data_IF_453266029355
#
_entry.id   IF_453266029355
#
_cell.length_a   1.000
_cell.length_b   1.000
_cell.length_c   1.000
_cell.angle_alpha   90.00
_cell.angle_beta   90.00
_cell.angle_gamma   90.00
#
_symmetry.space_group_name_H-M   'P 1'
#
loop_
_entity.id
_entity.type
_entity.pdbx_description
1 polymer ?
#
# COMPACT_ATOMS: atom_id res chain seq x y z
N UNK A 1 -17.81 1.60 14.40
CA UNK A 1 -16.95 1.94 12.73
C UNK A 1 -15.99 3.23 13.05
N UNK A 2 -14.66 2.76 13.00
CA UNK A 2 -13.68 4.24 13.13
C UNK A 2 -13.20 3.90 11.77
N UNK A 3 -13.41 3.43 10.48
CA UNK A 3 -12.45 3.33 9.68
C UNK A 3 -11.37 2.37 9.57
N UNK A 4 -11.68 1.07 10.31
CA UNK A 4 -10.73 -0.04 10.36
C UNK A 4 -11.17 -0.95 9.29
N UNK A 5 -10.49 -1.75 8.72
CA UNK A 5 -10.63 -2.82 7.85
C UNK A 5 -10.21 -4.30 8.61
N UNK A 6 -11.22 -4.98 8.24
CA UNK A 6 -10.88 -6.74 8.65
C UNK A 6 -9.97 -7.46 7.74
N UNK A 7 -8.82 -7.92 7.44
CA UNK A 7 -8.04 -8.73 6.42
C UNK A 7 -8.04 -10.03 6.95
N UNK A 8 -7.78 -11.33 5.99
CA UNK A 8 -6.87 -12.66 6.30
C UNK A 8 -5.42 -12.50 6.70
N UNK A 9 -5.33 -13.40 7.93
CA UNK A 9 -3.64 -13.27 7.95
C UNK A 9 -3.30 -14.36 7.92
N UNK A 10 -3.79 -15.82 7.02
CA UNK A 10 -3.37 -17.18 7.23
C UNK A 10 -4.33 -18.06 7.79
N UNK A 11 -4.45 -19.39 7.73
CA UNK A 11 -5.16 -20.09 8.95
C UNK A 11 -3.74 -20.87 9.74
N UNK A 12 -4.09 -20.63 11.19
CA UNK A 12 -3.18 -20.86 12.22
C UNK A 12 -1.75 -20.23 11.80
N UNK A 13 -2.22 -18.86 11.40
CA UNK A 13 -0.76 -18.22 11.22
C UNK A 13 0.46 -19.05 10.37
N UNK A 14 -0.29 -19.88 9.31
CA UNK A 14 0.70 -20.82 8.56
C UNK A 14 0.77 -20.08 7.26
N UNK A 15 2.22 -19.85 6.57
CA UNK A 15 2.12 -19.27 5.00
C UNK A 15 1.74 -20.20 4.17
N UNK A 16 0.63 -19.34 3.04
CA UNK A 16 0.76 -20.35 1.90
C UNK A 16 1.92 -20.77 0.95
N UNK A 17 2.55 -21.62 1.24
CA UNK A 17 3.90 -22.51 0.76
C UNK A 17 3.48 -24.24 1.02
N UNK A 18 4.39 -24.41 -0.22
CA UNK A 18 4.91 -26.23 0.00
C UNK A 18 5.94 -26.40 0.34
N UNK A 19 6.00 -27.19 1.34
CA UNK A 19 7.80 -27.44 1.81
C UNK A 19 8.42 -27.89 0.96
N UNK A 20 8.29 -29.21 0.66
CA UNK A 20 8.90 -29.66 -0.47
C UNK A 20 9.34 -29.36 -2.01
N UNK A 21 8.04 -28.20 -2.59
CA UNK A 21 8.34 -27.69 -3.35
C UNK A 21 8.82 -26.77 -3.63
N UNK A 22 8.08 -25.43 -2.43
CA UNK A 22 8.42 -24.15 -2.55
C UNK A 22 9.53 -23.51 -1.82
N UNK A 23 10.22 -24.22 -0.80
CA UNK A 23 10.53 -23.93 -0.01
C UNK A 23 11.99 -24.81 1.48
N UNK A 24 11.27 -26.46 0.95
CA UNK A 24 11.75 -27.29 2.15
C UNK A 24 11.85 -26.85 3.23
N UNK A 25 13.24 -27.50 3.91
CA UNK A 25 13.67 -27.01 4.92
C UNK A 25 14.17 -25.49 5.33
N UNK A 26 14.16 -24.68 4.45
CA UNK A 26 14.13 -23.28 4.93
C UNK A 26 13.20 -22.63 5.74
N UNK A 27 12.15 -22.80 5.64
CA UNK A 27 11.31 -22.11 6.90
C UNK A 27 11.11 -23.02 8.41
N UNK A 28 11.18 -22.18 9.07
CA UNK A 28 11.20 -22.88 10.77
C UNK A 28 9.70 -23.19 11.00
N UNK A 29 8.61 -23.23 9.86
CA UNK A 29 7.10 -23.02 10.00
C UNK A 29 6.63 -24.95 9.34
N UNK A 30 5.53 -25.00 9.76
CA UNK A 30 4.81 -26.28 8.75
C UNK A 30 4.52 -25.69 7.93
N UNK A 31 4.66 -25.69 6.77
CA UNK A 31 4.36 -25.76 5.39
C UNK A 31 2.99 -26.73 5.11
N UNK A 32 2.24 -26.66 4.07
CA UNK A 32 1.00 -27.62 3.60
C UNK A 32 1.43 -28.58 3.02
N UNK A 33 1.41 -29.57 2.99
CA UNK A 33 0.66 -30.97 2.48
C UNK A 33 1.05 -31.05 1.23
N UNK A 34 0.22 -30.24 0.61
CA UNK A 34 -0.50 -30.17 -0.68
C UNK A 34 -0.64 -29.16 -1.21
N UNK A 35 -1.00 -28.55 -2.49
CA UNK A 35 -1.80 -27.30 -3.02
C UNK A 35 -3.45 -27.92 -2.10
N UNK A 36 -4.10 -28.64 -2.36
CA UNK A 36 -5.58 -28.91 -2.22
C UNK A 36 -5.51 -28.70 -0.40
N UNK A 37 -4.60 -29.39 0.55
CA UNK A 37 -4.78 -28.96 1.59
C UNK A 37 -4.55 -27.25 2.22
N UNK A 38 -4.15 -26.44 1.35
CA UNK A 38 -3.51 -24.87 1.08
C UNK A 38 -4.68 -24.65 0.85
N UNK A 39 -5.23 -24.86 -0.15
CA UNK A 39 -6.73 -24.72 -0.85
C UNK A 39 -8.02 -24.49 0.64
N UNK A 40 -8.03 -25.96 0.90
CA UNK A 40 -9.08 -26.12 2.24
C UNK A 40 -9.01 -25.05 3.20
N UNK A 41 -7.66 -25.14 3.86
CA UNK A 41 -6.90 -23.94 5.00
C UNK A 41 -7.67 -22.75 5.07
N UNK A 42 -7.49 -22.06 3.09
CA UNK A 42 -7.97 -20.85 2.63
C UNK A 42 -9.55 -21.00 2.90
N UNK A 43 -9.80 -21.82 1.99
CA UNK A 43 -11.96 -21.96 1.97
C UNK A 43 -12.20 -21.66 3.78
N UNK A 44 -11.60 -22.54 4.79
CA UNK A 44 -12.11 -22.77 6.20
C UNK A 44 -11.95 -21.46 6.89
N UNK A 45 -10.83 -20.67 6.53
CA UNK A 45 -10.62 -19.50 7.27
C UNK A 45 -11.84 -18.46 6.58
N UNK A 46 -12.05 -18.38 5.43
CA UNK A 46 -12.80 -17.53 4.71
C UNK A 46 -13.97 -17.89 5.18
N UNK A 47 -14.66 -19.41 5.35
CA UNK A 47 -15.36 -19.51 6.20
C UNK A 47 -16.26 -18.93 7.19
N UNK A 48 -14.99 -19.33 8.33
CA UNK A 48 -14.84 -18.91 9.66
C UNK A 48 -14.82 -17.08 9.70
N UNK A 49 -14.71 -16.66 8.43
CA UNK A 49 -14.47 -15.31 8.56
C UNK A 49 -15.92 -14.76 8.01
N UNK A 50 -16.62 -15.21 7.64
CA UNK A 50 -17.70 -15.35 7.12
C UNK A 50 -18.69 -15.01 8.43
N UNK A 51 -18.49 -16.25 8.88
CA UNK A 51 -19.74 -16.97 10.28
C UNK A 51 -19.13 -15.50 11.27
N UNK A 52 -18.07 -15.46 11.42
CA UNK A 52 -17.91 -14.24 12.79
C UNK A 52 -18.07 -12.79 12.76
N UNK A 53 -17.93 -12.55 11.36
CA UNK A 53 -18.04 -10.87 11.06
C UNK A 53 -19.29 -11.39 9.69
N UNK A 54 -20.35 -11.43 9.80
CA UNK A 54 -21.50 -11.62 8.40
C UNK A 54 -21.51 -10.03 8.48
N UNK A 55 -21.97 -9.96 6.35
CA UNK A 55 -22.02 -8.84 6.35
C UNK A 55 -20.78 -8.26 5.84
N UNK A 56 -19.68 -8.43 6.65
CA UNK A 56 -18.51 -7.44 6.37
C UNK A 56 -17.54 -8.39 4.95
N UNK A 57 -17.31 -7.73 4.31
CA UNK A 57 -16.49 -8.37 2.99
C UNK A 57 -15.09 -8.26 3.13
N UNK A 58 -14.10 -8.80 3.22
CA UNK A 58 -12.82 -9.23 3.38
C UNK A 58 -11.86 -9.13 2.25
N UNK A 59 -11.16 -8.34 1.79
CA UNK A 59 -10.50 -8.67 0.58
C UNK A 59 -9.11 -8.42 0.34
N UNK A 60 -8.32 -8.01 1.77
CA UNK A 60 -7.44 -8.12 2.35
C UNK A 60 -6.88 -8.99 2.47
N UNK A 61 -4.89 -9.65 2.02
CA UNK A 61 -4.94 -10.46 2.10
C UNK A 61 -3.42 -10.47 2.89
N UNK A 62 -2.71 -10.71 4.40
CA UNK A 62 -1.70 -10.34 4.53
C UNK A 62 -0.79 -11.73 5.39
N UNK A 63 0.19 -12.58 4.48
CA UNK A 63 1.11 -13.32 4.29
C UNK A 63 1.80 -12.98 5.78
N UNK A 64 1.19 -14.61 6.67
CA UNK A 64 2.21 -14.99 7.91
C UNK A 64 3.11 -14.96 7.53
N UNK A 65 4.40 -13.77 8.51
CA UNK A 65 5.44 -13.78 8.65
C UNK A 65 6.34 -13.36 6.95
N UNK A 66 5.76 -12.72 6.65
CA UNK A 66 5.43 -12.16 4.89
C UNK A 66 6.30 -13.02 4.01
N UNK A 67 5.84 -14.87 4.07
CA UNK A 67 6.18 -15.83 3.60
C UNK A 67 5.18 -15.72 1.87
N UNK A 68 5.02 -15.91 1.21
CA UNK A 68 3.84 -16.09 -0.24
C UNK A 68 5.06 -17.20 -1.07
N UNK A 69 4.60 -18.21 -1.30
CA UNK A 69 4.89 -18.56 -2.69
C UNK A 69 4.76 -18.19 -3.77
N UNK A 70 5.14 -18.25 -4.64
CA UNK A 70 4.40 -18.26 -6.00
C UNK A 70 3.23 -19.21 -6.38
N UNK A 71 3.10 -20.49 -5.84
CA UNK A 71 2.37 -21.42 -6.00
C UNK A 71 1.10 -20.72 -5.20
N UNK A 72 1.07 -20.64 -3.86
CA UNK A 72 0.14 -20.07 -2.93
C UNK A 72 -0.28 -18.41 -3.64
N UNK A 73 0.29 -17.93 -3.88
CA UNK A 73 -0.39 -16.49 -4.69
C UNK A 73 -0.94 -16.90 -6.06
N UNK A 74 -0.51 -17.51 -6.67
CA UNK A 74 -1.39 -18.58 -7.64
C UNK A 74 -2.44 -19.14 -7.96
N UNK A 75 -2.76 -19.66 -6.37
CA UNK A 75 -3.79 -20.02 -5.84
C UNK A 75 -5.14 -18.97 -5.52
N UNK A 76 -4.06 -18.36 -4.43
CA UNK A 76 -5.29 -16.60 -4.34
C UNK A 76 -5.67 -16.47 -5.25
N UNK A 77 -5.09 -15.98 -6.56
CA UNK A 77 -5.38 -15.02 -7.85
C UNK A 77 -7.02 -16.08 -8.20
N UNK A 78 -6.45 -17.53 -8.57
CA UNK A 78 -7.45 -18.13 -9.30
C UNK A 78 -8.45 -18.83 -8.57
N UNK A 79 -8.50 -19.17 -7.01
CA UNK A 79 -9.27 -20.31 -6.45
C UNK A 79 -10.13 -18.93 -5.75
N UNK A 80 -9.90 -17.62 -5.09
CA UNK A 80 -10.18 -16.84 -4.14
C UNK A 80 -10.02 -15.77 -4.44
N UNK A 81 -11.48 -15.23 -5.75
CA UNK A 81 -11.45 -14.02 -6.00
C UNK A 81 -11.80 -12.50 -5.72
N UNK A 82 -12.06 -13.08 -4.42
CA UNK A 82 -12.85 -12.16 -3.33
C UNK A 82 -11.76 -11.34 -2.32
N UNK A 83 -9.97 -11.97 -2.67
CA UNK A 83 -9.04 -11.46 -2.39
C UNK A 83 -8.60 -10.64 -3.61
N UNK A 84 -8.31 -9.09 -3.39
CA UNK A 84 -7.97 -8.22 -4.34
C UNK A 84 -6.83 -7.93 -4.05
N UNK A 85 -6.08 -7.84 -2.28
CA UNK A 85 -4.99 -6.86 -2.40
C UNK A 85 -4.24 -8.09 -1.58
N UNK A 86 -2.80 -8.20 -1.38
CA UNK A 86 -1.95 -8.68 -0.95
C UNK A 86 -1.00 -7.54 -0.06
N UNK A 87 -0.80 -7.49 1.35
CA UNK A 87 0.11 -6.65 1.70
C UNK A 87 1.34 -7.51 2.64
N UNK A 88 2.62 -7.75 1.64
CA UNK A 88 3.73 -8.39 1.79
C UNK A 88 4.34 -7.67 2.28
N UNK A 89 6.06 -7.68 1.74
CA UNK A 89 6.68 -7.46 1.91
C UNK A 89 7.63 -6.47 0.87
N UNK A 90 8.39 -5.15 1.08
CA UNK A 90 9.12 -4.16 0.09
C UNK A 90 10.16 -5.36 -0.23
N UNK A 91 10.68 -5.99 1.02
CA UNK A 91 12.70 -7.10 0.46
C UNK A 91 12.24 -8.22 0.23
N UNK A 92 13.11 -8.33 -0.91
CA UNK A 92 13.37 -9.80 -1.47
C UNK A 92 14.11 -10.34 -0.08
N UNK A 93 13.78 -11.54 0.36
CA UNK A 93 14.89 -12.36 1.33
C UNK A 93 14.90 -13.76 0.97
N UNK A 94 15.50 -14.95 1.19
CA UNK A 94 15.01 -16.47 1.04
C UNK A 94 13.74 -17.16 0.93
N UNK A 95 13.04 -16.58 1.69
CA UNK A 95 11.57 -16.72 1.54
C UNK A 95 10.42 -15.72 1.45
N UNK A 96 10.77 -14.58 1.29
CA UNK A 96 9.75 -13.34 1.44
C UNK A 96 9.48 -13.15 0.05
N UNK A 97 8.17 -12.83 -0.09
CA UNK A 97 7.41 -12.37 -1.71
C UNK A 97 7.82 -10.65 -1.44
N UNK A 98 8.75 -10.56 -2.34
CA UNK A 98 8.47 -9.20 -2.88
C UNK A 98 7.33 -8.19 -3.87
N UNK A 99 7.21 -7.57 -3.29
CA UNK A 99 5.81 -6.68 -3.28
C UNK A 99 6.84 -5.35 -4.27
N UNK A 100 5.72 -4.47 -5.26
CA UNK A 100 5.97 -2.88 -4.99
C UNK A 100 4.20 -2.47 -5.15
N UNK A 101 4.25 -1.47 -4.84
CA UNK A 101 2.52 -0.49 -4.89
C UNK A 101 2.21 -0.61 -6.27
N UNK A 102 0.95 -1.98 -7.24
CA UNK A 102 0.82 -1.93 -8.62
C UNK A 102 -0.13 -2.72 -8.36
N UNK A 103 -1.04 -3.03 -9.70
CA UNK A 103 -1.75 -3.98 -10.10
C UNK A 103 -0.81 -4.74 -11.10
N UNK A 104 -0.47 -6.45 -10.06
CA UNK A 104 0.25 -7.06 -10.60
C UNK A 104 -1.08 -7.59 -11.91
N UNK A 105 0.01 -8.51 -12.49
CA UNK A 105 -0.59 -8.87 -14.30
C UNK A 105 -2.13 -9.73 -13.83
N UNK A 106 -2.32 -10.54 -12.98
CA UNK A 106 -3.62 -10.94 -12.25
C UNK A 106 -4.14 -10.26 -11.59
N UNK A 107 -4.40 -9.15 -11.61
CA UNK A 107 -5.13 -8.38 -11.30
C UNK A 107 -5.15 -8.08 -9.76
N UNK A 108 -4.50 -8.64 -8.77
CA UNK A 108 -4.34 -8.52 -7.63
C UNK A 108 -3.40 -7.06 -7.37
N UNK A 109 -3.89 -6.25 -6.41
CA UNK A 109 -3.22 -5.26 -5.92
C UNK A 109 -2.13 -5.34 -4.86
N UNK A 110 -1.08 -4.74 -5.10
CA UNK A 110 0.09 -5.00 -4.20
C UNK A 110 -0.12 -3.96 -3.70
N UNK A 111 0.53 -3.97 -1.97
CA UNK A 111 0.68 -3.45 -0.79
C UNK A 111 1.90 -3.59 -0.26
N UNK A 112 2.85 -3.69 -0.63
CA UNK A 112 4.22 -3.35 0.57
C UNK A 112 4.13 -2.80 1.58
N UNK A 113 4.36 -3.50 2.91
CA UNK A 113 4.46 -2.72 4.26
C UNK A 113 6.08 -2.76 4.63
N UNK A 114 6.64 -1.44 5.02
CA UNK A 114 7.58 -1.29 4.66
C UNK A 114 8.37 -0.81 6.15
N UNK A 115 7.07 -0.53 6.77
CA UNK A 115 7.37 0.70 7.97
C UNK A 115 7.10 -0.35 9.48
N UNK A 116 7.55 -1.01 10.59
CA UNK A 116 7.42 -1.71 11.30
C UNK A 116 7.30 -1.15 12.72
N UNK A 117 6.54 -1.46 13.87
CA UNK A 117 6.93 -1.16 15.00
C UNK A 117 6.65 0.14 15.86
N UNK A 118 7.25 0.58 16.77
CA UNK A 118 6.19 1.55 17.41
C UNK A 118 8.01 2.46 17.99
N UNK A 119 8.99 2.18 17.41
CA UNK A 119 10.33 3.00 17.90
C UNK A 119 10.80 3.66 16.58
N UNK A 120 10.42 4.76 16.34
CA UNK A 120 11.45 5.68 15.79
C UNK A 120 12.64 6.01 16.00
N UNK A 121 13.87 5.07 14.57
CA UNK A 121 14.82 5.30 14.81
C UNK A 121 15.36 6.30 12.92
N UNK A 122 16.19 6.30 12.70
CA UNK A 122 16.70 7.17 11.79
C UNK A 122 16.84 5.75 10.61
N UNK A 123 16.44 4.60 10.55
CA UNK A 123 16.45 3.65 9.38
C UNK A 123 14.64 3.81 9.36
N UNK A 124 13.88 4.07 10.27
CA UNK A 124 12.54 3.61 10.27
C UNK A 124 11.71 5.17 9.29
N UNK A 125 12.92 6.49 9.74
CA UNK A 125 12.28 7.92 9.13
C UNK A 125 12.83 8.08 7.82
N UNK A 126 14.02 7.24 7.70
CA UNK A 126 14.74 7.36 5.99
C UNK A 126 13.80 6.24 5.41
N UNK A 127 13.21 5.14 5.96
CA UNK A 127 12.23 4.38 5.22
C UNK A 127 10.95 5.48 4.59
N UNK A 128 10.37 5.98 5.44
CA UNK A 128 8.71 6.14 5.95
C UNK A 128 9.45 7.67 4.98
N UNK A 129 10.40 8.28 4.47
CA UNK A 129 10.25 9.30 3.73
C UNK A 129 10.49 9.04 2.56
N UNK A 130 11.21 7.77 2.05
CA UNK A 130 11.53 7.28 1.06
C UNK A 130 10.33 6.92 0.01
N UNK A 131 9.09 6.05 0.82
CA UNK A 131 8.13 5.51 0.72
C UNK A 131 7.15 6.51 0.52
N UNK A 132 6.99 7.55 0.97
CA UNK A 132 6.50 9.07 0.46
C UNK A 132 7.02 9.39 -0.68
N UNK A 133 8.05 9.60 -0.97
CA UNK A 133 8.43 10.25 -2.11
C UNK A 133 8.66 9.20 -3.49
N UNK A 134 8.83 8.29 -3.52
CA UNK A 134 8.68 7.41 -4.18
C UNK A 134 7.07 6.47 -4.47
N UNK A 135 6.29 6.46 -3.81
CA UNK A 135 5.31 5.94 -3.98
C UNK A 135 3.98 6.64 -3.88
N UNK A 136 4.25 7.85 -2.47
CA UNK A 136 2.83 8.49 -1.85
C UNK A 136 2.45 7.84 -0.97
N UNK A 137 2.58 6.78 -0.44
CA UNK A 137 2.38 6.21 0.28
C UNK A 137 3.32 6.25 1.50
N UNK A 138 2.30 6.08 2.78
CA UNK A 138 2.86 5.41 4.10
C UNK A 138 2.27 4.26 4.65
N UNK A 139 2.99 3.05 4.08
CA UNK A 139 2.68 1.79 4.38
C UNK A 139 3.25 1.28 5.80
N UNK A 140 2.56 1.27 7.25
CA UNK A 140 2.87 1.14 8.18
C UNK A 140 2.79 -0.39 8.84
N UNK A 141 2.97 -1.08 9.56
CA UNK A 141 2.36 -2.41 10.23
C UNK A 141 2.75 -2.79 12.18
N UNK A 142 2.00 -3.58 12.74
CA UNK A 142 2.54 -3.33 13.92
C UNK A 142 1.35 -4.82 14.65
N UNK A 143 2.45 -5.44 15.58
CA UNK A 143 1.57 -6.03 15.91
C UNK A 143 1.27 -5.81 17.39
N UNK A 144 0.11 -6.11 18.06
CA UNK A 144 -0.21 -6.00 19.25
C UNK A 144 0.21 -6.81 20.17
N UNK A 145 1.52 -8.09 20.35
CA UNK A 145 2.33 -8.43 20.71
C UNK A 145 3.71 -7.87 21.20
N UNK A 146 3.95 -6.75 20.11
CA UNK A 146 5.12 -5.84 20.31
C UNK A 146 5.82 -5.96 21.65
N UNK A 147 4.55 -6.11 22.47
CA UNK A 147 4.73 -5.57 24.13
C UNK A 147 4.73 -6.63 25.12
N UNK A 148 5.56 -7.83 24.34
CA UNK A 148 6.07 -9.51 24.40
C UNK A 148 7.35 -9.73 24.06
N UNK A 149 7.22 -8.80 22.79
CA UNK A 149 8.78 -9.23 22.16
C UNK A 149 10.18 -8.29 22.35
N UNK A 150 10.91 -8.73 23.51
CA UNK A 150 12.11 -7.56 23.92
C UNK A 150 12.87 -7.19 22.25
N UNK A 151 12.96 -7.90 21.23
CA UNK A 151 13.53 -7.24 19.99
C UNK A 151 12.85 -5.99 19.59
N UNK A 152 11.44 -6.17 19.65
CA UNK A 152 10.53 -4.91 19.33
C UNK A 152 10.06 -3.87 20.31
N UNK A 153 11.02 -4.18 21.61
CA UNK A 153 10.70 -2.84 22.63
C UNK A 153 9.66 -3.01 23.98
N UNK A 154 9.87 -5.05 23.92
CA UNK A 154 9.27 -5.46 24.85
C UNK A 154 9.01 -4.23 26.57
N UNK A 155 10.96 -4.55 26.84
CA UNK A 155 11.18 -3.78 27.81
C UNK A 155 10.96 -1.79 28.25
N UNK A 156 10.42 -1.23 27.33
CA UNK A 156 10.24 -0.19 27.43
C UNK A 156 8.69 -0.16 28.28
N UNK A 157 8.01 -1.19 27.77
CA UNK A 157 6.15 -1.23 28.63
C UNK A 157 5.81 -0.03 27.29
N UNK A 158 4.14 -0.25 27.67
CA UNK A 158 2.87 0.18 27.18
C UNK A 158 3.39 1.55 26.52
N UNK A 159 3.59 2.46 27.87
CA UNK A 159 3.26 3.83 28.22
C UNK A 159 4.64 4.77 27.20
N UNK A 160 5.43 3.81 27.26
CA UNK A 160 6.85 4.35 26.07
C UNK A 160 6.98 4.13 25.29
N UNK A 161 6.33 2.76 24.59
CA UNK A 161 5.69 2.45 23.30
C UNK A 161 4.94 3.30 22.67
N UNK A 162 3.65 3.47 23.36
CA UNK A 162 2.54 4.70 22.87
C UNK A 162 3.29 5.99 22.44
N UNK A 163 4.40 6.26 23.70
CA UNK A 163 4.59 7.62 23.56
C UNK A 163 5.64 7.69 22.11
N UNK A 164 6.25 6.85 21.81
CA UNK A 164 7.24 6.61 20.57
C UNK A 164 6.18 6.37 19.18
N UNK A 165 5.46 5.31 19.12
CA UNK A 165 4.26 5.69 18.53
C UNK A 165 3.52 7.05 17.87
N UNK A 166 3.08 7.86 19.03
CA UNK A 166 2.57 9.07 18.70
C UNK A 166 3.93 9.73 18.41
N UNK A 167 4.87 10.05 19.25
CA UNK A 167 6.20 10.33 18.04
C UNK A 167 6.51 10.40 16.78
N UNK A 168 6.66 9.21 16.35
CA UNK A 168 6.36 9.07 14.88
C UNK A 168 5.11 9.48 14.22
N UNK A 169 3.73 9.42 14.66
CA UNK A 169 3.08 10.06 14.18
C UNK A 169 2.82 11.42 13.91
N UNK A 170 2.97 11.82 14.85
CA UNK A 170 3.25 13.46 14.65
C UNK A 170 4.30 14.32 13.70
N UNK A 171 5.27 13.80 13.96
CA UNK A 171 6.54 13.72 12.66
C UNK A 171 5.80 13.19 11.18
N UNK A 172 5.36 12.00 11.23
CA UNK A 172 4.77 11.92 9.80
C UNK A 172 4.00 13.23 9.36
N UNK A 173 2.79 13.39 10.14
CA UNK A 173 1.82 14.50 9.61
C UNK A 173 2.88 15.84 9.93
N UNK A 174 3.75 16.15 10.70
CA UNK A 174 4.25 17.16 10.36
C UNK A 174 5.04 17.55 8.35
N UNK A 175 5.66 15.88 8.55
CA UNK A 175 6.34 16.07 6.98
C UNK A 175 5.44 15.59 6.13
N UNK A 176 4.23 15.25 5.76
CA UNK A 176 3.21 14.98 5.06
C UNK A 176 1.31 15.33 5.82
N UNK A 177 1.35 16.88 5.50
CA UNK A 177 -0.01 17.52 6.42
C UNK A 177 -0.91 17.25 5.30
N UNK A 178 -0.90 17.10 4.37
CA UNK A 178 -2.13 16.29 3.62
C UNK A 178 -1.93 14.64 3.90
N UNK A 179 -1.61 13.98 3.86
CA UNK A 179 -1.70 12.74 4.10
C UNK A 179 -2.87 11.88 4.35
N UNK A 180 -3.88 11.40 3.83
CA UNK A 180 -4.92 10.67 4.11
C UNK A 180 -4.66 9.10 4.24
N UNK A 181 -5.70 8.90 5.83
CA UNK A 181 -5.88 7.70 6.33
C UNK A 181 -6.68 6.84 5.68
N UNK A 182 -6.64 5.55 5.18
CA UNK A 182 -6.82 4.53 3.90
C UNK A 182 -6.76 3.25 4.51
N UNK A 183 -7.91 2.76 4.38
CA UNK A 183 -7.95 1.88 4.61
C UNK A 183 -7.37 0.63 3.36
N UNK A 184 -6.54 -0.89 3.67
CA UNK A 184 -6.09 -1.58 2.40
C UNK A 184 -7.21 -1.28 1.17
N UNK A 185 -8.34 -1.61 1.52
CA UNK A 185 -9.25 -1.70 0.00
C UNK A 185 -9.19 0.14 -0.71
N UNK A 186 -9.18 0.84 0.25
CA UNK A 186 -9.32 2.13 -0.06
C UNK A 186 -7.67 2.68 -0.82
N UNK A 187 -6.66 1.95 -0.04
CA UNK A 187 -5.63 2.30 -1.18
C UNK A 187 -5.20 1.49 -2.33
N UNK A 188 -6.18 0.27 -2.26
CA UNK A 188 -6.21 -0.58 -3.61
C UNK A 188 -6.40 0.50 -5.02
N UNK A 189 -8.14 0.63 -4.36
CA UNK A 189 -8.81 1.76 -5.31
C UNK A 189 -8.07 3.23 -5.87
N UNK A 190 -7.07 3.65 -5.30
CA UNK A 190 -6.18 4.42 -4.72
C UNK A 190 -4.99 4.40 -5.94
N UNK A 191 -4.55 3.11 -5.83
CA UNK A 191 -3.45 2.34 -6.82
C UNK A 191 -3.86 2.30 -8.24
N UNK A 192 -5.23 1.35 -8.32
CA UNK A 192 -5.79 1.25 -9.43
C UNK A 192 -5.99 2.56 -10.24
N UNK A 193 -6.51 3.78 -9.60
CA UNK A 193 -6.56 4.60 -10.26
C UNK A 193 -5.34 5.51 -10.74
N UNK A 194 -4.45 5.84 -10.00
CA UNK A 194 -3.04 6.19 -10.09
C UNK A 194 -2.42 5.18 -11.52
N UNK A 195 -2.45 3.66 -11.56
CA UNK A 195 -1.83 2.76 -12.31
C UNK A 195 -2.66 3.39 -13.86
N UNK A 196 -3.81 3.66 -13.48
CA UNK A 196 -4.84 3.40 -15.26
C UNK A 196 -4.73 5.01 -15.41
N UNK A 197 -4.42 5.98 -14.62
CA UNK A 197 -4.25 7.67 -15.43
C UNK A 197 -3.03 7.35 -16.06
N UNK A 198 -3.36 8.31 -17.43
CA UNK A 198 -2.61 8.57 -18.63
C UNK A 198 -3.27 10.06 -19.07
N UNK A 199 -2.69 10.88 -19.64
CA UNK A 199 -2.71 11.89 -20.38
C UNK A 199 -1.81 12.21 -21.73
N UNK A 200 -2.78 13.26 -22.17
CA UNK A 200 -2.74 13.75 -23.49
C UNK A 200 -2.18 15.41 -23.18
N UNK A 201 -0.94 15.95 -23.76
CA UNK A 201 -0.32 17.21 -23.51
C UNK A 201 -0.21 17.67 -24.80
N UNK A 202 -1.06 19.42 -24.81
CA UNK A 202 -1.15 20.03 -25.86
C UNK A 202 -0.16 21.35 -25.53
N UNK A 203 0.58 21.97 -25.61
CA UNK A 203 1.86 23.01 -25.52
C UNK A 203 1.64 23.44 -26.85
N UNK A 204 1.06 24.99 -25.95
CA UNK A 204 1.19 26.39 -27.09
C UNK A 204 2.16 27.36 -26.70
N UNK A 205 2.12 28.55 -27.39
CA UNK A 205 2.64 29.46 -26.83
C UNK A 205 2.11 30.28 -25.60
N UNK A 206 1.00 30.40 -25.08
CA UNK A 206 -0.48 30.74 -24.71
C UNK A 206 -0.37 29.85 -23.44
N UNK A 207 -0.63 28.30 -23.65
CA UNK A 207 -1.74 27.63 -22.83
C UNK A 207 -0.48 25.83 -22.76
N UNK A 208 -0.93 25.48 -21.52
CA UNK A 208 -0.81 23.96 -21.31
C UNK A 208 -2.09 23.54 -21.36
N UNK A 209 -2.33 22.31 -22.02
CA UNK A 209 -3.80 21.87 -22.02
C UNK A 209 -3.57 20.51 -21.63
N UNK A 210 -3.78 19.84 -21.15
CA UNK A 210 -3.87 18.51 -20.27
C UNK A 210 -5.53 17.84 -20.42
N UNK A 211 -5.33 16.84 -21.13
CA UNK A 211 -6.73 15.55 -21.40
C UNK A 211 -6.23 14.23 -20.59
N UNK A 212 -6.94 14.24 -19.44
CA UNK A 212 -6.54 13.47 -17.98
C UNK A 212 -6.95 12.22 -18.70
N UNK A 213 -6.60 10.98 -18.92
CA UNK A 213 -7.76 9.87 -19.66
C UNK A 213 -7.82 8.48 -18.21
N UNK A 214 -9.01 7.56 -18.24
CA UNK A 214 -9.30 6.90 -17.10
C UNK A 214 -9.03 7.95 -15.69
N UNK A 215 -9.53 9.31 -15.53
CA UNK A 215 -10.19 10.32 -14.69
C UNK A 215 -10.65 9.74 -13.89
N UNK A 216 -10.91 10.28 -12.42
CA UNK A 216 -11.67 9.30 -11.43
C UNK A 216 -12.68 10.26 -10.77
N UNK A 217 -12.06 10.57 -9.84
CA UNK A 217 -12.27 12.04 -8.92
C UNK A 217 -11.25 13.17 -9.50
N UNK A 218 -9.92 12.92 -8.67
CA UNK A 218 -9.22 14.17 -8.54
C UNK A 218 -7.55 13.39 -9.31
N UNK A 219 -6.63 14.18 -9.43
CA UNK A 219 -5.09 13.71 -9.95
C UNK A 219 -4.38 15.03 -9.57
N UNK A 220 -2.88 14.16 -8.81
CA UNK A 220 -2.14 15.20 -8.85
C UNK A 220 -1.60 15.04 -9.75
N UNK A 221 -0.61 16.13 -10.50
CA UNK A 221 0.54 16.01 -11.24
C UNK A 221 1.92 17.36 -11.04
N UNK A 222 2.80 16.58 -11.05
CA UNK A 222 4.04 17.61 -10.70
C UNK A 222 3.97 18.06 -12.37
N UNK A 223 4.32 19.73 -12.62
CA UNK A 223 4.65 19.92 -13.66
C UNK A 223 5.39 20.79 -13.30
N UNK A 224 6.48 21.08 -14.63
CA UNK A 224 7.76 21.96 -15.07
C UNK A 224 7.55 22.56 -16.07
N UNK A 225 7.41 23.58 -15.59
CA UNK A 225 7.53 25.30 -16.37
C UNK A 225 9.16 25.73 -16.94
N UNK A 226 9.35 25.03 -18.35
CA UNK A 226 10.49 25.10 -19.02
C UNK A 226 10.74 26.84 -19.76
N UNK A 227 9.35 27.09 -19.84
CA UNK A 227 8.97 28.11 -20.73
C UNK A 227 7.57 28.77 -20.03
N UNK A 228 7.66 30.16 -20.03
CA UNK A 228 6.84 30.70 -19.47
C UNK A 228 6.36 30.63 -17.86
N UNK A 229 5.53 31.94 -17.58
CA UNK A 229 5.07 31.52 -15.89
C UNK A 229 3.58 30.87 -15.99
N UNK A 230 3.14 30.08 -15.52
CA UNK A 230 1.77 29.77 -15.23
C UNK A 230 0.57 30.90 -14.72
N UNK A 231 -0.18 30.87 -15.44
CA UNK A 231 -1.32 32.26 -15.09
C UNK A 231 -2.74 31.50 -14.59
N UNK A 232 -3.85 31.68 -15.39
CA UNK A 232 -4.88 31.03 -15.23
C UNK A 232 -4.95 29.67 -14.96
N UNK A 233 -6.03 28.97 -13.99
CA UNK A 233 -5.76 27.87 -14.50
C UNK A 233 -6.93 27.51 -14.58
N UNK A 234 -7.70 26.81 -15.36
CA UNK A 234 -9.06 26.02 -15.48
C UNK A 234 -9.12 24.53 -15.29
N UNK A 235 -9.76 23.95 -14.60
CA UNK A 235 -10.31 22.51 -14.20
C UNK A 235 -9.20 21.20 -12.87
N UNK A 236 -8.98 22.80 -12.29
CA UNK A 236 -7.93 22.25 -11.16
C UNK A 236 -7.19 23.65 -10.61
N UNK A 237 -6.17 23.49 -9.67
CA UNK A 237 -5.52 24.20 -8.99
C UNK A 237 -3.99 24.10 -9.19
N UNK A 238 -3.26 25.19 -9.14
CA UNK A 238 -1.87 25.04 -9.53
C UNK A 238 -1.38 25.94 -8.13
N UNK A 239 -0.23 25.02 -7.18
CA UNK A 239 0.14 25.35 -6.20
C UNK A 239 1.97 25.84 -6.98
N UNK A 240 2.93 26.97 -6.45
CA UNK A 240 4.24 27.02 -6.62
C UNK A 240 4.96 26.02 -5.94
N UNK A 241 5.20 24.95 -6.16
CA UNK A 241 6.28 23.98 -5.10
C UNK A 241 7.96 25.04 -4.88
N UNK A 242 8.58 25.33 -6.05
CA UNK A 242 9.80 25.66 -6.11
C UNK A 242 10.70 25.76 -7.70
N UNK A 243 11.27 26.72 -7.77
CA UNK A 243 11.47 27.29 -8.92
C UNK A 243 10.61 27.50 -10.14
N UNK A 244 10.53 26.42 -11.13
CA UNK A 244 9.53 26.48 -11.92
C UNK A 244 8.73 24.76 -11.67
N UNK A 245 8.63 24.19 -11.16
CA UNK A 245 8.31 23.25 -10.38
C UNK A 245 6.76 23.87 -9.85
N UNK A 246 5.82 23.01 -10.26
CA UNK A 246 4.40 23.24 -9.63
C UNK A 246 3.68 21.58 -9.92
N UNK A 247 2.59 22.01 -8.59
CA UNK A 247 1.63 20.89 -7.99
C UNK A 247 0.59 21.12 -8.82
N UNK A 248 -0.35 20.52 -9.51
CA UNK A 248 -1.70 20.50 -10.19
C UNK A 248 -2.89 19.51 -9.71
N UNK A 249 -3.43 20.38 -8.56
CA UNK A 249 -4.67 19.57 -8.21
C UNK A 249 -5.51 19.43 -9.46
N UNK A 250 -5.71 18.44 -10.21
CA UNK A 250 -6.82 18.37 -11.61
C UNK A 250 -7.96 17.82 -10.66
N UNK A 251 -9.14 18.86 -10.68
CA UNK A 251 -10.66 18.33 -10.48
C UNK A 251 -11.62 18.01 -11.77
N UNK A 252 -10.89 17.98 -12.84
CA UNK A 252 -11.76 17.86 -14.19
C UNK A 252 -10.40 17.10 -15.15
N UNK A 253 -11.25 16.35 -15.94
CA UNK A 253 -10.51 15.43 -16.90
C UNK A 253 -9.71 16.01 -17.66
N UNK A 254 -10.23 17.56 -17.70
CA UNK A 254 -9.41 18.96 -19.11
C UNK A 254 -9.18 19.46 -18.01
N UNK A 255 -7.61 19.88 -18.61
CA UNK A 255 -7.16 21.13 -17.66
C UNK A 255 -6.68 21.94 -18.38
N UNK A 256 -6.52 23.17 -18.46
CA UNK A 256 -5.89 24.07 -19.24
C UNK A 256 -5.43 25.31 -18.21
N UNK A 257 -4.01 25.37 -18.83
CA UNK A 257 -3.06 26.20 -18.00
C UNK A 257 -2.46 27.62 -18.23
N UNK A 258 -3.16 28.60 -18.62
CA UNK A 258 -2.42 30.03 -19.53
C UNK A 258 -1.27 29.83 -18.85
N UNK A 259 -0.30 30.41 -20.20
CA UNK A 259 1.11 30.96 -20.14
C UNK A 259 0.90 32.44 -20.06
N UNK A 260 2.04 33.48 -19.00
CA UNK A 260 2.34 34.70 -19.52
C UNK A 260 3.70 34.81 -19.72
#
# INVERSE_FOLDING_TARGET
HQGGELGYHGYNHQPLCLGDTDYGDVLPYKTWKNEKAMESAMSELMRFGKKMFPGTQMSVYVPPSNVLSEQGRKMLAQKFPQIKTIASNYFAGECAYTQEFEVADDGIVEQPRIISGAILDDYMQMAAVSELNMHFVNSHFMHPDDLLDEDRGAKLGWEKLKNRLEEYMDWLYDSAPELRNLTGSELSGAIERYGALTYEKNVTDKSVELKLNHFYDEAYLMLRFNDGIPGKVTGGELEHVTGNLYLLHAVNDEVTIEKK
#
